data_IF_556989670815
#
_entry.id   IF_556989670815
#
_cell.length_a   1.000
_cell.length_b   1.000
_cell.length_c   1.000
_cell.angle_alpha   90.00
_cell.angle_beta   90.00
_cell.angle_gamma   90.00
#
_symmetry.space_group_name_H-M   'P 1'
#
loop_
_entity.id
_entity.type
_entity.pdbx_description
1 polymer ?
#
# COMPACT_ATOMS: atom_id res chain seq x y z
N UNK A 1 41.85 54.51 -61.26
CA UNK A 1 40.68 53.42 -61.44
C UNK A 1 40.98 52.12 -60.83
N UNK A 2 39.95 52.44 -59.97
CA UNK A 2 39.79 51.04 -58.73
C UNK A 2 38.64 50.14 -58.92
N UNK A 3 38.92 49.11 -58.83
CA UNK A 3 37.84 48.01 -59.18
C UNK A 3 37.72 47.56 -57.87
N UNK A 4 36.21 47.61 -57.15
CA UNK A 4 35.83 47.08 -55.72
C UNK A 4 34.94 46.09 -56.05
N UNK A 5 35.63 44.69 -55.82
CA UNK A 5 35.13 43.52 -55.83
C UNK A 5 34.60 43.36 -54.72
N UNK A 6 33.40 42.88 -54.85
CA UNK A 6 32.02 42.70 -53.55
C UNK A 6 31.98 41.08 -53.34
N UNK A 7 32.50 41.06 -51.86
CA UNK A 7 32.74 39.93 -51.05
C UNK A 7 31.30 39.12 -50.59
N UNK A 8 30.62 38.44 -51.31
CA UNK A 8 29.12 37.91 -50.36
C UNK A 8 29.69 36.89 -49.31
N UNK A 9 29.26 37.46 -48.38
CA UNK A 9 28.91 36.34 -47.39
C UNK A 9 27.85 35.48 -47.55
N UNK A 10 28.97 34.08 -47.51
CA UNK A 10 28.33 32.91 -47.47
C UNK A 10 27.79 32.79 -45.91
N UNK A 11 26.61 32.47 -45.69
CA UNK A 11 25.60 32.54 -44.17
C UNK A 11 25.55 30.56 -44.19
N UNK A 12 26.32 30.28 -43.36
CA UNK A 12 26.56 28.87 -43.07
C UNK A 12 24.94 28.67 -42.12
N UNK A 13 24.21 28.52 -42.47
CA UNK A 13 22.78 28.09 -41.95
C UNK A 13 22.87 26.46 -40.75
N UNK A 14 23.81 26.76 -39.68
CA UNK A 14 23.44 25.06 -39.07
C UNK A 14 22.15 24.64 -38.30
N UNK A 15 21.66 23.86 -39.35
CA UNK A 15 20.46 23.11 -38.83
C UNK A 15 20.35 22.60 -37.22
N UNK A 16 19.66 23.59 -36.36
CA UNK A 16 19.97 22.77 -35.02
C UNK A 16 18.97 21.69 -34.73
N UNK A 17 19.40 20.52 -34.99
CA UNK A 17 18.86 19.61 -34.89
C UNK A 17 18.38 19.30 -33.22
N UNK A 18 16.61 19.53 -33.01
CA UNK A 18 16.21 19.87 -31.56
C UNK A 18 15.64 18.50 -31.33
N UNK A 19 16.69 17.13 -31.07
CA UNK A 19 16.23 15.97 -30.36
C UNK A 19 15.67 15.94 -29.28
N UNK A 20 14.06 16.40 -29.31
CA UNK A 20 12.80 15.79 -28.17
C UNK A 20 13.23 14.48 -28.13
N UNK A 21 14.34 14.05 -27.00
CA UNK A 21 14.39 12.66 -26.75
C UNK A 21 13.23 12.92 -25.54
N UNK A 22 12.04 12.31 -25.74
CA UNK A 22 10.68 11.68 -24.92
C UNK A 22 11.28 10.87 -24.03
N UNK A 23 11.62 11.14 -22.69
CA UNK A 23 12.00 10.21 -21.95
C UNK A 23 10.89 9.56 -21.90
N UNK A 24 10.60 8.31 -22.09
CA UNK A 24 9.02 7.10 -21.57
C UNK A 24 10.09 7.01 -20.29
N UNK A 25 9.73 7.27 -19.44
CA UNK A 25 9.82 6.91 -17.84
C UNK A 25 9.05 5.83 -17.83
N UNK A 26 9.57 4.46 -17.63
CA UNK A 26 8.74 3.74 -17.28
C UNK A 26 7.83 3.50 -16.04
N UNK A 27 6.36 3.88 -16.00
CA UNK A 27 5.75 3.58 -14.89
C UNK A 27 5.57 1.88 -14.84
N UNK A 28 6.93 2.18 -13.83
CA UNK A 28 6.91 1.05 -12.55
C UNK A 28 5.57 1.03 -12.24
N UNK A 29 4.95 -0.50 -13.02
CA UNK A 29 3.15 -0.46 -12.11
C UNK A 29 3.74 -1.25 -11.27
N UNK A 30 3.31 -0.87 -10.20
CA UNK A 30 3.22 -1.37 -8.63
C UNK A 30 2.95 -2.69 -8.79
N UNK A 31 3.48 -3.78 -8.90
CA UNK A 31 2.88 -4.62 -9.31
C UNK A 31 2.50 -5.51 -7.54
N UNK A 32 0.88 -5.36 -7.75
CA UNK A 32 0.06 -5.96 -6.59
C UNK A 32 0.52 -7.15 -6.11
N UNK A 33 1.48 -7.08 -5.06
CA UNK A 33 1.76 -8.38 -4.33
C UNK A 33 0.24 -8.95 -3.84
N UNK A 34 0.22 -10.24 -4.18
CA UNK A 34 -1.00 -11.29 -3.62
C UNK A 34 -0.82 -11.34 -2.31
N UNK A 35 -1.45 -11.58 -1.48
CA UNK A 35 -1.82 -12.38 -0.30
C UNK A 35 -2.66 -13.48 -0.47
N UNK A 36 -1.86 -14.91 -0.16
CA UNK A 36 -2.74 -16.17 -0.12
C UNK A 36 -2.95 -16.57 1.05
N UNK A 37 -4.31 -16.55 1.21
CA UNK A 37 -5.11 -16.69 2.43
C UNK A 37 -5.55 -18.26 2.37
N UNK A 38 -5.78 -19.10 3.88
CA UNK A 38 -6.48 -19.73 3.97
C UNK A 38 -7.93 -20.07 4.63
N UNK A 39 -8.45 -19.62 4.19
CA UNK A 39 -10.11 -18.50 4.69
C UNK A 39 -10.86 -20.02 5.79
N UNK A 40 -11.31 -19.86 6.52
CA UNK A 40 -12.16 -21.10 7.57
C UNK A 40 -13.63 -20.56 7.45
N UNK A 41 -14.16 -21.38 7.04
CA UNK A 41 -16.35 -20.72 7.32
C UNK A 41 -16.74 -22.18 7.74
N UNK A 42 -17.82 -22.02 7.58
CA UNK A 42 -18.88 -22.78 8.69
C UNK A 42 -19.86 -23.10 7.96
N UNK A 43 -20.24 -24.17 7.86
CA UNK A 43 -21.43 -24.33 6.74
C UNK A 43 -22.84 -25.40 7.50
N UNK A 44 -23.93 -25.19 7.43
CA UNK A 44 -24.76 -25.92 8.09
C UNK A 44 -24.89 -27.64 7.54
N UNK A 45 -24.60 -28.52 8.18
CA UNK A 45 -25.07 -29.53 7.78
C UNK A 45 -26.74 -30.13 7.81
N UNK A 46 -26.87 -30.25 6.16
CA UNK A 46 -28.18 -30.50 6.31
C UNK A 46 -28.61 -32.12 6.24
N UNK A 47 -29.55 -32.25 7.14
CA UNK A 47 -30.96 -31.53 7.65
C UNK A 47 -31.07 -31.38 8.61
N UNK A 48 -29.57 -31.39 9.32
CA UNK A 48 -29.44 -31.12 10.84
C UNK A 48 -28.92 -29.42 10.95
N UNK A 49 -29.33 -28.49 11.00
CA UNK A 49 -29.32 -27.42 10.97
C UNK A 49 -28.68 -26.99 12.77
N UNK A 50 -28.47 -27.95 13.56
CA UNK A 50 -27.85 -27.40 14.74
C UNK A 50 -25.89 -27.60 14.77
N UNK A 51 -25.77 -28.72 13.20
CA UNK A 51 -24.32 -28.78 13.27
C UNK A 51 -23.90 -28.45 11.96
N UNK A 52 -22.57 -27.87 12.28
CA UNK A 52 -21.72 -26.99 11.41
C UNK A 52 -20.76 -28.19 11.17
N UNK A 53 -20.38 -28.52 9.53
CA UNK A 53 -18.58 -28.40 9.31
C UNK A 53 -18.16 -27.24 8.76
N UNK A 54 -16.95 -27.87 8.88
CA UNK A 54 -16.15 -26.75 9.16
C UNK A 54 -15.38 -26.93 7.65
N UNK A 55 -15.31 -25.57 6.65
CA UNK A 55 -14.71 -25.39 5.48
C UNK A 55 -13.87 -24.93 5.27
N UNK A 56 -13.02 -25.44 4.49
CA UNK A 56 -11.37 -24.43 4.15
C UNK A 56 -11.51 -24.18 2.85
N UNK A 57 -11.12 -22.93 2.17
CA UNK A 57 -10.92 -22.75 0.79
C UNK A 57 -9.78 -21.63 0.90
N UNK A 58 -9.23 -21.77 -0.44
CA UNK A 58 -8.09 -20.71 -0.73
C UNK A 58 -8.50 -19.43 -1.64
N UNK A 59 -8.03 -18.60 -1.01
CA UNK A 59 -8.39 -17.14 -1.98
C UNK A 59 -6.81 -16.53 -2.23
N UNK A 60 -6.61 -15.51 -3.25
CA UNK A 60 -5.55 -14.97 -3.26
C UNK A 60 -5.88 -13.36 -3.31
N UNK A 61 -5.64 -12.62 -2.64
CA UNK A 61 -6.35 -11.23 -2.33
C UNK A 61 -5.11 -10.08 -3.28
N UNK A 62 -5.66 -9.59 -3.95
CA UNK A 62 -4.63 -8.03 -3.85
C UNK A 62 -4.32 -7.59 -2.99
N UNK A 63 -3.01 -7.04 -2.51
CA UNK A 63 -2.73 -6.28 -1.63
C UNK A 63 -3.25 -4.76 -1.28
N UNK A 64 -2.65 -4.26 -2.98
CA UNK A 64 -3.33 -3.33 -3.21
C UNK A 64 -4.70 -2.55 -2.85
N UNK A 65 -5.42 -3.73 -2.98
CA UNK A 65 -7.13 -3.55 -2.86
C UNK A 65 -7.82 -4.07 -1.65
N UNK A 66 -6.25 -4.15 -0.44
CA UNK A 66 -6.47 -4.76 0.68
C UNK A 66 -6.52 -3.55 1.62
N UNK A 67 -7.25 -3.66 2.85
CA UNK A 67 -7.14 -2.83 4.14
C UNK A 67 -7.24 -3.52 5.29
N UNK A 68 -6.13 -3.75 6.25
CA UNK A 68 -6.04 -4.15 7.54
C UNK A 68 -6.36 -3.22 8.57
N UNK A 69 -7.79 -3.21 9.16
CA UNK A 69 -7.98 -2.14 10.75
C UNK A 69 -7.92 -2.97 11.15
N UNK A 70 -7.22 -1.81 12.50
CA UNK A 70 -6.36 -2.79 13.29
C UNK A 70 -7.21 -1.82 14.97
N UNK A 71 -8.09 -2.81 15.59
CA UNK A 71 -8.85 -1.96 16.23
C UNK A 71 -8.21 -1.90 17.97
N UNK A 72 -8.73 -0.74 18.94
CA UNK A 72 -8.79 -1.06 20.23
C UNK A 72 -7.28 -1.38 20.85
N UNK A 73 -5.73 -1.16 20.37
CA UNK A 73 -4.95 -1.84 20.57
C UNK A 73 -3.94 -1.11 21.94
N UNK A 74 -4.65 -1.34 22.89
CA UNK A 74 -4.47 -0.15 23.98
C UNK A 74 -3.32 -0.72 24.71
N UNK A 75 -2.17 -0.10 25.49
CA UNK A 75 -0.83 -0.39 26.54
C UNK A 75 -1.60 -0.43 27.74
N UNK A 76 -2.72 0.48 28.31
CA UNK A 76 -3.85 0.79 29.40
C UNK A 76 -4.96 0.17 29.05
N UNK A 77 -5.67 -0.33 30.16
CA UNK A 77 -7.04 -0.78 30.57
C UNK A 77 -7.41 -1.41 31.54
N UNK A 78 -8.78 -1.31 32.17
CA UNK A 78 -9.54 -1.54 33.40
C UNK A 78 -9.09 -3.21 33.13
N UNK A 79 -9.10 -3.63 32.47
CA UNK A 79 -8.94 -5.33 32.13
C UNK A 79 -7.76 -5.69 31.90
N UNK A 80 -7.11 -6.05 33.51
CA UNK A 80 -5.31 -5.78 33.11
C UNK A 80 -4.69 -7.54 32.27
N UNK A 81 -6.43 -8.50 31.85
CA UNK A 81 -6.00 -9.62 31.12
C UNK A 81 -5.71 -9.39 29.70
N UNK A 82 -6.68 -8.43 29.54
CA UNK A 82 -7.27 -7.57 27.93
C UNK A 82 -5.28 -7.31 27.43
N UNK A 83 -4.55 -6.23 28.70
CA UNK A 83 -3.37 -5.70 28.46
C UNK A 83 -2.50 -6.76 27.93
N UNK A 84 -2.39 -7.77 29.08
CA UNK A 84 -1.23 -8.75 29.09
C UNK A 84 -1.27 -9.57 27.53
N UNK A 85 -2.74 -9.66 27.09
CA UNK A 85 -2.85 -10.85 25.80
C UNK A 85 -2.23 -9.70 24.63
N UNK A 86 -2.77 -8.70 25.00
CA UNK A 86 -2.34 -7.47 23.64
C UNK A 86 -0.71 -7.67 23.89
N UNK A 87 0.03 -7.32 24.74
CA UNK A 87 1.21 -7.20 24.80
C UNK A 87 1.91 -8.10 24.20
N UNK A 88 1.67 -9.69 24.81
CA UNK A 88 1.81 -10.61 24.19
C UNK A 88 2.12 -11.13 22.55
N UNK A 89 0.74 -10.18 21.94
CA UNK A 89 0.27 -10.54 20.40
C UNK A 89 1.02 -9.11 19.55
N UNK A 90 1.27 -8.61 20.02
CA UNK A 90 1.76 -7.04 19.82
C UNK A 90 3.01 -7.33 18.43
N UNK A 91 3.95 -7.82 19.09
CA UNK A 91 5.13 -8.28 18.46
C UNK A 91 4.74 -8.92 16.92
N UNK A 92 3.87 -10.02 17.08
CA UNK A 92 3.66 -10.63 15.97
C UNK A 92 3.01 -9.89 15.18
N UNK A 93 1.59 -9.13 15.21
CA UNK A 93 1.18 -8.50 14.91
C UNK A 93 1.45 -7.08 13.93
N UNK A 94 2.71 -7.01 14.36
CA UNK A 94 3.56 -5.71 13.83
C UNK A 94 4.32 -6.21 12.99
N UNK A 95 4.90 -7.39 12.64
CA UNK A 95 5.63 -8.21 11.85
C UNK A 95 4.74 -8.43 10.64
N UNK A 96 3.29 -8.83 10.70
CA UNK A 96 2.12 -8.59 9.87
C UNK A 96 1.79 -7.70 9.28
N UNK A 97 1.48 -6.48 10.14
CA UNK A 97 1.55 -5.38 9.22
C UNK A 97 2.77 -4.72 8.75
N UNK A 98 3.85 -4.90 8.92
CA UNK A 98 4.77 -4.59 8.26
C UNK A 98 4.68 -5.25 6.96
N UNK A 99 4.72 -7.02 6.97
CA UNK A 99 4.93 -7.47 5.61
C UNK A 99 3.67 -7.17 5.18
N UNK A 100 2.62 -6.94 5.15
CA UNK A 100 1.32 -6.61 4.33
C UNK A 100 1.63 -4.84 3.93
N UNK A 101 1.82 -4.24 4.71
CA UNK A 101 2.50 -2.76 4.31
C UNK A 101 3.04 -2.75 3.30
N UNK A 102 4.02 -3.54 3.30
CA UNK A 102 5.45 -3.62 2.00
C UNK A 102 4.98 -4.32 1.18
N UNK A 103 4.07 -4.99 0.96
CA UNK A 103 2.87 -5.48 -0.23
C UNK A 103 1.99 -4.26 -0.57
N UNK A 104 1.93 -3.23 0.05
CA UNK A 104 0.92 -2.36 -0.56
C UNK A 104 -0.16 -2.60 -0.18
N UNK A 105 -0.47 -3.03 1.23
CA UNK A 105 -1.79 -3.04 1.59
C UNK A 105 -1.95 -1.62 2.94
N UNK A 106 -3.43 -1.18 2.89
CA UNK A 106 -3.82 -0.29 3.34
C UNK A 106 -3.28 -0.74 4.81
N UNK A 107 -3.05 0.29 5.97
CA UNK A 107 -3.14 0.11 6.85
C UNK A 107 -3.56 0.78 7.49
N UNK A 108 -4.61 0.54 8.59
CA UNK A 108 -5.70 2.27 9.81
C UNK A 108 -5.45 1.64 11.03
N UNK A 109 -5.12 2.65 11.80
CA UNK A 109 -5.06 2.23 13.14
C UNK A 109 -6.74 2.98 13.53
N UNK A 110 -7.25 2.56 14.31
CA UNK A 110 -8.86 2.82 14.67
C UNK A 110 -9.05 2.43 16.18
N UNK A 111 -8.57 3.07 16.76
CA UNK A 111 -8.46 3.48 18.50
C UNK A 111 -10.00 4.07 18.90
N UNK A 112 -10.71 3.48 19.81
CA UNK A 112 -12.03 3.82 19.80
C UNK A 112 -11.72 5.41 20.89
N UNK A 113 -10.81 5.36 21.79
CA UNK A 113 -10.75 6.12 22.51
C UNK A 113 -8.80 6.81 22.25
N UNK A 114 -8.65 8.27 23.25
CA UNK A 114 -7.68 8.55 23.38
C UNK A 114 -7.71 9.18 21.75
N UNK A 115 -7.98 9.65 20.83
CA UNK A 115 -7.89 10.45 20.13
C UNK A 115 -7.28 11.61 19.81
N UNK A 116 -7.36 12.49 20.60
CA UNK A 116 -6.53 13.91 21.05
C UNK A 116 -5.01 13.65 20.70
N UNK A 117 -4.47 12.66 20.88
CA UNK A 117 -2.91 12.08 21.38
C UNK A 117 -2.80 12.43 19.80
N UNK A 118 -3.04 12.03 19.24
CA UNK A 118 -3.69 11.60 17.19
C UNK A 118 -3.44 13.12 16.16
N UNK A 119 -4.42 13.91 17.19
CA UNK A 119 -4.89 15.30 16.49
C UNK A 119 -4.42 15.62 15.26
N UNK A 120 -3.12 16.06 15.18
CA UNK A 120 -1.94 16.32 14.56
C UNK A 120 -0.58 15.42 13.81
N UNK A 121 -1.28 14.04 14.05
CA UNK A 121 -0.27 13.25 12.99
C UNK A 121 -0.84 13.36 11.58
N UNK A 122 0.27 13.46 11.01
CA UNK A 122 -0.41 13.50 9.73
C UNK A 122 -0.81 12.26 8.97
N UNK A 123 -1.44 11.20 9.71
CA UNK A 123 -2.02 9.82 8.71
C UNK A 123 -3.20 10.12 9.35
N UNK A 124 -3.79 11.25 10.13
CA UNK A 124 -5.09 11.70 10.60
C UNK A 124 -5.97 12.10 9.16
N UNK A 125 -6.79 11.33 8.80
CA UNK A 125 -7.79 12.26 7.94
C UNK A 125 -9.22 12.43 8.30
#
# INVERSE_FOLDING_TARGET
MIKKTNVVPVSLALPILLIMGLFCVPISTLNAQEIDLLLRSRRLIEPDQSRYAIEHHRESWSAAETAVIVCDMWDAHHCLNAVRRETEMAPRMNRLLHALRDRGALIIHAPSSCMEAYKDHSGRV
#
